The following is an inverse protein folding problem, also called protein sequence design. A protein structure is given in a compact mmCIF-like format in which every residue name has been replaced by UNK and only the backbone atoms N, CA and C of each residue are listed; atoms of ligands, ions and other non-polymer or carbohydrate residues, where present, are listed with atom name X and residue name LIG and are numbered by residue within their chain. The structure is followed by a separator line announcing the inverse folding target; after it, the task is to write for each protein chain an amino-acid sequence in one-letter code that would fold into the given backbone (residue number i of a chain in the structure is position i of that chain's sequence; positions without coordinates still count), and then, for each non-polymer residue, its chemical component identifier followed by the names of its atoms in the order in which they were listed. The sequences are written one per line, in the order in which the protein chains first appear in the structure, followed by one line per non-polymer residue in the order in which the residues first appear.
data_IF_742575828892
#
_entry.id   IF_742575828892
#
_cell.length_a   1.000
_cell.length_b   1.000
_cell.length_c   1.000
_cell.angle_alpha   90.00
_cell.angle_beta   90.00
_cell.angle_gamma   90.00
#
_symmetry.space_group_name_H-M   'P 1'
#
loop_
_entity.id
_entity.type
_entity.pdbx_description
1 polymer ?
#
# COMPACT_ATOMS: atom_id res chain seq x y z
N UNK A 1 -15.69 10.53 -31.73
CA UNK A 1 -14.66 10.26 -31.29
C UNK A 1 -14.42 10.68 -30.21
N UNK A 2 -14.16 9.44 -29.29
CA UNK A 2 -14.14 9.21 -27.77
C UNK A 2 -12.41 9.61 -27.46
N UNK A 3 -12.21 11.07 -27.19
CA UNK A 3 -10.63 10.90 -27.20
C UNK A 3 -10.05 9.75 -25.98
N UNK A 4 -9.00 9.19 -26.45
CA UNK A 4 -8.06 8.58 -25.76
C UNK A 4 -8.01 8.70 -24.34
N UNK A 5 -8.22 8.00 -22.80
CA UNK A 5 -8.24 8.09 -21.50
C UNK A 5 -6.92 8.17 -21.16
N UNK A 6 -6.08 8.88 -21.65
CA UNK A 6 -4.61 8.44 -21.91
C UNK A 6 -4.02 8.91 -19.74
N UNK A 7 -4.83 9.44 -19.13
CA UNK A 7 -4.65 9.80 -17.80
C UNK A 7 -4.88 8.18 -17.12
N UNK A 8 -5.96 7.75 -17.43
CA UNK A 8 -5.86 6.33 -16.90
C UNK A 8 -5.25 5.24 -17.34
N UNK A 9 -4.73 5.41 -18.95
CA UNK A 9 -3.54 4.29 -19.08
C UNK A 9 -2.37 4.73 -18.03
N UNK A 10 -1.91 6.14 -18.26
CA UNK A 10 -0.91 5.96 -17.48
C UNK A 10 -0.45 5.84 -15.85
N UNK A 11 -2.07 5.98 -15.12
CA UNK A 11 -1.88 6.21 -13.90
C UNK A 11 -1.81 4.26 -13.49
N UNK A 12 -2.26 3.29 -14.18
CA UNK A 12 -2.46 1.87 -13.99
C UNK A 12 -1.06 1.37 -14.77
N UNK A 13 -0.62 1.84 -15.46
CA UNK A 13 0.80 1.31 -15.98
C UNK A 13 2.06 2.07 -14.43
N UNK A 14 1.89 3.19 -13.83
CA UNK A 14 2.83 3.62 -12.74
C UNK A 14 2.34 2.41 -11.58
N UNK A 15 0.92 2.29 -11.12
CA UNK A 15 0.19 1.55 -10.53
C UNK A 15 1.32 0.36 -10.75
N UNK A 16 0.92 -0.49 -11.51
CA UNK A 16 1.67 -1.83 -11.55
C UNK A 16 2.82 -1.59 -11.39
N UNK A 17 3.89 -0.75 -11.81
CA UNK A 17 5.38 -0.43 -11.75
C UNK A 17 5.87 -0.04 -10.18
N UNK A 18 5.12 0.43 -9.87
CA UNK A 18 5.02 0.89 -8.29
C UNK A 18 4.70 -0.74 -7.59
N UNK A 19 3.59 -1.31 -7.87
CA UNK A 19 3.59 -2.58 -7.08
C UNK A 19 4.82 -3.58 -7.42
N UNK A 20 5.12 -3.62 -8.77
CA UNK A 20 6.05 -4.77 -8.86
C UNK A 20 7.41 -4.35 -8.04
N UNK A 21 7.67 -2.66 -7.93
CA UNK A 21 9.02 -2.69 -6.84
C UNK A 21 8.94 -2.80 -5.91
N UNK A 22 7.33 -2.53 -5.21
CA UNK A 22 7.28 -2.78 -4.14
C UNK A 22 7.59 -3.88 -3.62
N UNK A 23 7.21 -5.36 -4.53
CA UNK A 23 7.09 -6.57 -4.16
C UNK A 23 8.83 -6.93 -4.19
N UNK A 24 9.42 -6.16 -5.36
CA UNK A 24 11.03 -6.66 -4.97
C UNK A 24 11.60 -6.46 -3.94
N UNK A 25 11.32 -5.33 -3.21
CA UNK A 25 11.58 -4.67 -1.65
C UNK A 25 10.98 -5.14 -1.01
N UNK A 26 10.31 -5.64 -0.70
CA UNK A 26 9.61 -7.06 0.10
C UNK A 26 10.87 -8.65 0.05
N UNK A 27 11.09 -8.92 -1.56
CA UNK A 27 11.99 -10.00 -1.35
C UNK A 27 13.46 -9.92 -1.02
N UNK A 28 14.35 -8.25 -1.03
CA UNK A 28 15.30 -8.06 -0.85
C UNK A 28 15.66 -8.13 0.41
N UNK A 29 14.03 -7.11 1.44
CA UNK A 29 14.53 -7.15 2.65
C UNK A 29 14.26 -8.53 3.24
N UNK A 30 13.19 -9.34 3.37
CA UNK A 30 13.23 -10.89 3.45
C UNK A 30 14.83 -11.40 3.41
N UNK A 31 14.92 -11.35 2.08
CA UNK A 31 16.91 -11.73 1.76
C UNK A 31 17.62 -10.98 2.97
N UNK A 32 17.54 -9.90 2.81
CA UNK A 32 18.33 -9.13 4.10
C UNK A 32 18.33 -10.10 5.47
N UNK A 33 16.84 -9.89 5.84
CA UNK A 33 16.67 -10.64 6.97
C UNK A 33 17.20 -12.13 7.61
N UNK A 34 16.71 -12.99 6.78
CA UNK A 34 17.03 -14.13 6.33
C UNK A 34 18.48 -14.56 6.47
N UNK A 35 19.76 -13.41 5.82
CA UNK A 35 21.46 -14.39 5.53
C UNK A 35 22.01 -13.14 6.86
N UNK A 36 21.13 -12.23 7.41
CA UNK A 36 21.63 -11.46 8.70
C UNK A 36 22.48 -12.28 9.66
N UNK A 37 23.27 -12.61 9.76
CA UNK A 37 24.09 -13.23 11.40
C UNK A 37 23.90 -12.83 12.15
N UNK A 38 24.00 -11.43 12.46
CA UNK A 38 23.47 -10.62 13.69
C UNK A 38 22.18 -11.15 14.15
N UNK A 39 21.54 -11.57 13.51
CA UNK A 39 19.93 -11.70 14.41
C UNK A 39 19.47 -13.33 14.73
N UNK A 40 18.85 -13.59 15.42
CA UNK A 40 18.60 -14.52 16.32
C UNK A 40 17.48 -15.27 15.56
N UNK A 41 17.03 -16.25 15.41
CA UNK A 41 16.02 -17.75 14.98
C UNK A 41 14.65 -16.34 14.93
N UNK A 42 14.26 -16.30 16.42
CA UNK A 42 12.57 -15.47 16.66
C UNK A 42 13.22 -13.97 15.95
N UNK A 43 14.10 -13.61 16.12
CA UNK A 43 13.90 -12.13 15.59
C UNK A 43 14.03 -11.57 14.26
N UNK A 44 14.77 -12.76 13.07
CA UNK A 44 14.17 -12.99 11.64
C UNK A 44 12.67 -13.16 11.57
N UNK A 45 11.87 -14.08 12.53
CA UNK A 45 10.72 -14.60 12.34
C UNK A 45 9.96 -13.49 12.42
N UNK A 46 10.22 -12.56 13.51
CA UNK A 46 9.44 -11.25 13.98
C UNK A 46 9.49 -10.37 12.70
N UNK A 47 10.35 -10.21 11.92
CA UNK A 47 10.82 -9.19 11.39
C UNK A 47 10.25 -9.67 9.85
N UNK A 48 10.10 -10.54 8.88
CA UNK A 48 9.90 -11.42 8.28
C UNK A 48 7.76 -11.33 8.33
N UNK A 49 7.78 -11.71 9.59
CA UNK A 49 6.16 -11.18 9.30
C UNK A 49 5.61 -9.95 10.18
N UNK A 50 6.24 -8.81 10.29
CA UNK A 50 6.22 -7.57 10.35
C UNK A 50 5.92 -7.09 9.04
N UNK A 51 7.43 -7.73 8.37
CA UNK A 51 7.38 -7.09 6.41
C UNK A 51 5.94 -7.24 5.70
N UNK A 52 4.95 -8.21 6.10
CA UNK A 52 3.74 -8.68 5.57
C UNK A 52 2.71 -8.11 5.73
N UNK A 53 3.07 -8.34 7.33
CA UNK A 53 1.73 -7.34 8.73
C UNK A 53 1.29 -6.03 8.03
N UNK A 54 2.15 -5.35 8.32
CA UNK A 54 2.78 -3.58 8.38
C UNK A 54 1.56 -3.47 6.97
N UNK A 55 2.23 -3.54 5.63
CA UNK A 55 1.40 -3.25 4.43
C UNK A 55 -0.21 -3.40 4.75
N UNK A 56 -0.83 -4.44 5.48
CA UNK A 56 -2.45 -4.67 5.34
C UNK A 56 -2.96 -3.73 6.70
N UNK A 57 -1.80 -3.33 7.26
CA UNK A 57 -2.29 -2.35 8.49
C UNK A 57 -2.66 -1.28 7.84
N UNK A 58 -2.05 -0.75 6.62
CA UNK A 58 -2.17 0.26 6.04
C UNK A 58 -3.42 0.43 5.24
N UNK A 59 -3.59 -0.61 4.60
CA UNK A 59 -5.08 -1.25 4.00
C UNK A 59 -6.33 -1.67 5.13
N UNK A 60 -6.21 -1.76 6.37
CA UNK A 60 -6.99 -1.64 7.23
C UNK A 60 -7.65 -0.33 7.84
N UNK A 61 -6.52 0.31 8.17
CA UNK A 61 -6.41 1.86 8.40
C UNK A 61 -7.37 2.84 7.33
N UNK A 62 -6.98 2.86 6.12
CA UNK A 62 -7.33 3.45 5.06
C UNK A 62 -9.06 3.04 5.39
N UNK A 63 -9.57 1.67 5.48
CA UNK A 63 -10.90 1.21 5.08
C UNK A 63 -12.10 1.67 6.20
N UNK A 64 -11.23 1.56 7.66
CA UNK A 64 -11.76 1.65 9.19
C UNK A 64 -11.66 3.44 8.85
N UNK A 65 -10.89 4.50 8.46
CA UNK A 65 -10.62 5.68 8.67
C UNK A 65 -10.88 6.82 7.48
N UNK A 66 -10.81 6.33 6.33
CA UNK A 66 -11.04 6.61 4.78
C UNK A 66 -12.07 6.91 4.32
N UNK A 67 -13.35 6.28 4.93
CA UNK A 67 -14.85 6.76 4.52
C UNK A 67 -15.51 7.76 5.25
N UNK A 68 -15.11 7.67 6.39
CA UNK A 68 -15.55 8.96 7.01
C UNK A 68 -15.04 10.16 6.30
N UNK A 69 -13.90 10.48 5.31
CA UNK A 69 -13.68 11.81 4.97
C UNK A 69 -15.03 12.11 3.80
N UNK A 70 -15.27 10.85 2.90
CA UNK A 70 -16.56 11.15 1.70
C UNK A 70 -17.58 11.46 2.09
N UNK A 71 -17.96 10.94 3.48
CA UNK A 71 -19.75 10.97 3.91
C UNK A 71 -19.34 12.77 4.19
N UNK A 72 -18.42 13.26 5.12
CA UNK A 72 -18.10 14.71 5.54
C UNK A 72 -18.50 15.42 4.72
N UNK A 73 -17.48 15.33 3.47
CA UNK A 73 -17.71 15.81 2.39
C UNK A 73 -18.98 16.07 1.37
N UNK A 74 -19.40 15.05 1.01
CA UNK A 74 -21.05 14.48 0.36
C UNK A 74 -21.95 15.71 1.42
N UNK A 75 -21.96 15.54 3.03
CA UNK A 75 -23.45 16.32 4.09
C UNK A 75 -22.49 18.35 3.91
N UNK A 76 -21.14 18.62 3.69
CA UNK A 76 -21.07 19.91 3.55
C UNK A 76 -21.55 20.54 2.31
N UNK A 77 -21.08 19.66 1.08
CA UNK A 77 -21.89 19.97 -0.20
C UNK A 77 -23.16 19.96 -0.27
N UNK A 78 -23.92 19.11 0.05
CA UNK A 78 -24.94 18.98 0.71
C UNK A 78 -26.05 20.31 1.19
N UNK A 79 -25.22 21.49 2.25
CA UNK A 79 -25.67 22.39 2.86
C UNK A 79 -25.34 23.75 1.98
N UNK A 80 -24.59 23.78 1.31
CA UNK A 80 -23.58 24.59 0.58
C UNK A 80 -24.81 25.02 -1.03
N UNK A 81 -25.57 24.50 -1.22
CA UNK A 81 -26.32 23.91 -2.48
C UNK A 81 -27.74 24.69 -2.25
#
# INVERSE_FOLDING_TARGET
MKTPDILGSVLIIVGFAALAAWLVFIVIAAVQIIRSSEMGYWTKLIWVAALVIFPLLGVIAWYAFGDRTRRIQNTVTAHLR
#
